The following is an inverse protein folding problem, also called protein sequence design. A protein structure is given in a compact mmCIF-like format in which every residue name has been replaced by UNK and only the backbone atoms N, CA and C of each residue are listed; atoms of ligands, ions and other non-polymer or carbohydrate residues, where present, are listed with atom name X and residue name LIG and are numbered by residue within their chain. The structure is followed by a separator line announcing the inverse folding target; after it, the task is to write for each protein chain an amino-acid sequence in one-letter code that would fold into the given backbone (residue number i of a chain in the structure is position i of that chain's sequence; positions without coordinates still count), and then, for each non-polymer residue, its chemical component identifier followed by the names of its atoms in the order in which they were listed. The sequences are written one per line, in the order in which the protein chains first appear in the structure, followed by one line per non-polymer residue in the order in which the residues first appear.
data_IF_631293402818
#
_entry.id   IF_631293402818
#
_cell.length_a   1.000
_cell.length_b   1.000
_cell.length_c   1.000
_cell.angle_alpha   90.00
_cell.angle_beta   90.00
_cell.angle_gamma   90.00
#
_symmetry.space_group_name_H-M   'P 1'
#
loop_
_entity.id
_entity.type
_entity.pdbx_description
1 polymer ?
#
# COMPACT_ATOMS: atom_id res chain seq x y z
N UNK A 1 -5.39 4.78 6.21
CA UNK A 1 -5.91 5.07 5.11
C UNK A 1 -7.48 6.09 4.54
N UNK A 2 -8.67 5.43 4.87
CA UNK A 2 -9.69 6.10 5.20
C UNK A 2 -9.92 7.36 5.64
N UNK A 3 -9.07 7.78 6.18
CA UNK A 3 -9.69 9.10 7.22
C UNK A 3 -8.15 9.98 6.00
N UNK A 4 -7.51 9.37 5.65
CA UNK A 4 -6.59 10.23 4.65
C UNK A 4 -7.14 10.76 3.53
N UNK A 5 -8.36 9.45 2.77
CA UNK A 5 -9.32 9.95 1.81
C UNK A 5 -10.19 11.20 1.76
N UNK A 6 -10.36 11.48 3.08
CA UNK A 6 -11.29 13.04 3.09
C UNK A 6 -10.45 14.25 2.76
N UNK A 7 -8.91 13.60 2.44
CA UNK A 7 -8.31 15.04 1.76
C UNK A 7 -8.19 14.50 0.30
N UNK A 8 -9.40 13.86 -0.62
CA UNK A 8 -9.43 13.51 -2.49
C UNK A 8 -9.25 14.81 -2.81
N UNK A 9 -8.38 15.29 -3.75
CA UNK A 9 -8.18 16.32 -5.10
C UNK A 9 -9.91 16.32 -5.49
N UNK A 10 -10.16 17.84 -5.85
CA UNK A 10 -11.21 18.50 -6.44
C UNK A 10 -11.46 17.50 -7.53
N UNK A 11 -12.59 17.01 -8.13
CA UNK A 11 -13.05 16.70 -9.11
C UNK A 11 -13.19 14.50 -8.68
N UNK A 12 -12.68 14.31 -7.93
CA UNK A 12 -13.19 12.86 -7.41
C UNK A 12 -14.20 13.13 -6.17
N UNK A 13 -15.13 11.69 -6.29
CA UNK A 13 -15.82 11.27 -5.29
C UNK A 13 -15.15 10.96 -4.24
N UNK A 14 -14.56 11.85 -3.26
CA UNK A 14 -14.48 11.73 -1.78
C UNK A 14 -14.94 10.80 -1.09
N UNK A 15 -16.58 10.57 -1.34
CA UNK A 15 -17.00 9.56 -0.59
C UNK A 15 -16.67 8.10 -1.21
N UNK A 16 -16.67 7.57 -2.17
CA UNK A 16 -16.28 6.62 -3.32
C UNK A 16 -14.84 6.45 -2.59
N UNK A 17 -14.09 7.36 -2.48
CA UNK A 17 -12.57 6.98 -2.17
C UNK A 17 -12.55 6.59 -1.19
N UNK A 18 -13.08 6.82 0.23
CA UNK A 18 -13.30 6.75 1.88
C UNK A 18 -13.93 5.19 1.47
N UNK A 19 -14.78 4.83 0.87
CA UNK A 19 -15.58 3.65 1.00
C UNK A 19 -14.45 2.67 0.33
N UNK A 20 -13.70 3.06 -0.61
CA UNK A 20 -12.74 1.97 -1.45
C UNK A 20 -11.70 1.62 -0.45
N UNK A 21 -11.00 2.83 0.03
CA UNK A 21 -10.31 2.27 1.22
C UNK A 21 -10.70 1.28 2.00
N UNK A 22 -11.75 1.43 2.75
CA UNK A 22 -12.26 1.01 3.58
C UNK A 22 -12.38 -0.73 3.30
N UNK A 23 -12.44 -0.98 1.89
CA UNK A 23 -12.88 -2.51 1.40
C UNK A 23 -11.83 -3.20 0.79
N UNK A 24 -11.10 -2.72 0.26
CA UNK A 24 -9.77 -2.54 -0.69
C UNK A 24 -8.63 -4.27 -0.10
N UNK A 25 -9.06 -4.00 1.08
CA UNK A 25 -7.85 -5.17 2.15
C UNK A 25 -9.17 -6.07 3.00
N UNK A 26 -10.57 -6.30 2.33
CA UNK A 26 -11.48 -6.97 3.05
C UNK A 26 -10.89 -8.38 2.64
N UNK A 27 -10.25 -8.87 1.64
CA UNK A 27 -9.94 -10.50 1.29
C UNK A 27 -9.00 -11.03 2.34
N UNK A 28 -8.02 -9.97 2.84
CA UNK A 28 -7.47 -10.68 3.98
C UNK A 28 -7.56 -11.09 4.89
N UNK A 29 -9.04 -10.80 5.49
CA UNK A 29 -9.59 -11.61 6.53
C UNK A 29 -9.67 -12.77 6.39
N UNK A 30 -9.40 -13.33 5.65
CA UNK A 30 -9.59 -14.82 4.81
C UNK A 30 -8.39 -15.38 4.67
N UNK A 31 -7.95 -14.50 3.40
CA UNK A 31 -6.49 -15.53 2.71
C UNK A 31 -5.12 -14.84 3.83
N UNK A 32 -5.24 -14.24 4.55
CA UNK A 32 -4.19 -13.75 5.47
C UNK A 32 -3.52 -11.75 4.43
N UNK A 33 -2.65 -11.41 5.12
CA UNK A 33 -1.57 -10.39 4.68
C UNK A 33 -0.38 -11.10 3.49
N UNK A 34 -0.85 -11.24 2.40
CA UNK A 34 0.32 -11.80 1.40
C UNK A 34 1.41 -10.77 1.15
N UNK A 35 2.63 -10.90 1.73
CA UNK A 35 3.32 -9.89 1.48
C UNK A 35 5.04 -10.24 -0.15
N UNK A 36 5.37 -9.29 -0.36
CA UNK A 36 6.68 -10.18 -1.16
C UNK A 36 6.79 -11.40 -0.88
N UNK A 37 7.50 -11.78 0.09
CA UNK A 37 8.20 -12.95 1.00
C UNK A 37 7.41 -13.73 1.00
N UNK A 38 6.01 -13.83 0.88
CA UNK A 38 5.03 -14.99 1.24
C UNK A 38 5.41 -16.33 0.31
N UNK A 39 5.88 -16.23 -0.84
CA UNK A 39 6.29 -17.08 -1.53
C UNK A 39 5.17 -17.56 -2.44
N UNK A 40 4.01 -16.43 -2.49
CA UNK A 40 2.91 -16.75 -3.73
C UNK A 40 2.58 -15.29 -4.56
N UNK A 41 2.56 -16.31 -5.70
CA UNK A 41 2.91 -15.25 -6.93
C UNK A 41 1.54 -14.85 -7.21
N UNK A 42 1.67 -13.49 -8.13
CA UNK A 42 0.65 -12.40 -8.00
C UNK A 42 -0.52 -13.08 -8.39
N UNK A 43 -0.19 -13.87 -9.56
CA UNK A 43 -1.46 -14.96 -9.91
C UNK A 43 -2.58 -15.14 -9.05
N UNK A 44 -1.96 -16.28 -8.10
CA UNK A 44 -2.44 -16.50 -7.29
C UNK A 44 -2.80 -15.96 -6.27
N UNK A 45 -2.22 -15.32 -5.62
CA UNK A 45 -2.66 -14.00 -4.55
C UNK A 45 -4.25 -13.51 -5.12
N UNK A 46 -4.17 -13.01 -6.42
CA UNK A 46 -5.13 -12.48 -7.55
C UNK A 46 -6.57 -13.46 -7.22
N UNK A 47 -6.10 -14.88 -7.34
CA UNK A 47 -6.72 -15.85 -7.50
C UNK A 47 -7.58 -16.08 -6.00
N UNK A 48 -7.02 -16.04 -5.31
CA UNK A 48 -7.32 -15.73 -3.91
C UNK A 48 -8.04 -14.94 -3.09
N UNK A 49 -7.75 -13.79 -3.59
CA UNK A 49 -8.48 -12.63 -2.95
C UNK A 49 -9.70 -12.33 -4.18
N UNK A 50 -10.08 -12.60 -5.36
CA UNK A 50 -11.01 -12.85 -5.99
C UNK A 50 -12.35 -13.58 -5.71
N UNK A 51 -11.82 -15.11 -4.68
CA UNK A 51 -12.51 -16.72 -4.73
C UNK A 51 -13.30 -15.66 -3.57
N UNK A 52 -12.41 -15.04 -2.90
CA UNK A 52 -12.39 -14.25 -1.20
C UNK A 52 -14.01 -13.91 -1.54
N UNK A 53 -13.80 -12.49 -2.30
CA UNK A 53 -14.55 -11.30 -2.46
C UNK A 53 -15.72 -11.88 -3.12
N UNK A 54 -15.94 -13.02 -3.78
CA UNK A 54 -17.12 -13.65 -4.36
C UNK A 54 -17.76 -14.21 -3.24
N UNK A 55 -16.99 -15.50 -2.59
CA UNK A 55 -17.95 -16.00 -1.20
C UNK A 55 -18.17 -14.95 -0.23
N UNK A 56 -17.37 -13.82 0.38
CA UNK A 56 -18.33 -12.87 0.57
C UNK A 56 -19.09 -11.86 0.56
N UNK A 57 -19.18 -11.93 -0.90
CA UNK A 57 -20.65 -11.69 -1.44
C UNK A 57 -21.68 -12.83 -1.75
N UNK A 58 -21.08 -13.84 -1.68
CA UNK A 58 -22.19 -15.00 -1.83
C UNK A 58 -23.40 -15.27 -0.19
N UNK A 59 -21.90 -14.75 0.45
CA UNK A 59 -22.53 -15.96 2.19
C UNK A 59 -23.30 -14.60 2.76
N UNK A 60 -22.95 -13.42 2.57
CA UNK A 60 -24.32 -12.35 3.11
C UNK A 60 -25.15 -12.38 2.47
N UNK A 61 -24.75 -11.29 1.00
CA UNK A 61 -25.72 -11.08 0.19
C UNK A 61 -26.39 -9.56 0.06
N UNK A 62 -27.37 -9.32 -0.48
CA UNK A 62 -27.83 -7.70 -0.75
C UNK A 62 -26.80 -6.91 -1.15
N UNK A 63 -27.53 -5.12 -1.24
CA UNK A 63 -26.81 -4.32 -1.75
C UNK A 63 -25.83 -4.28 -1.11
N UNK A 64 -25.48 -3.96 0.09
CA UNK A 64 -24.08 -3.90 0.89
C UNK A 64 -22.79 -4.48 0.25
N UNK A 65 -23.14 -5.82 -0.18
CA UNK A 65 -21.98 -6.32 -0.40
C UNK A 65 -21.74 -6.67 -1.97
N UNK A 66 -22.99 -6.29 -2.67
CA UNK A 66 -22.52 -6.14 -4.09
C UNK A 66 -21.90 -4.64 -4.15
N UNK A 67 -22.02 -3.98 -3.38
CA UNK A 67 -20.93 -2.45 -3.18
C UNK A 67 -19.80 -2.90 -3.07
N UNK A 68 -19.37 -3.83 -2.14
CA UNK A 68 -18.10 -3.58 -1.39
C UNK A 68 -17.67 -4.42 -2.60
N UNK A 69 -18.37 -5.55 -3.49
CA UNK A 69 -17.60 -6.51 -4.73
C UNK A 69 -17.40 -5.09 -5.57
N UNK A 70 -18.05 -4.22 -6.12
CA UNK A 70 -17.58 -3.85 -6.88
C UNK A 70 -16.88 -2.26 -7.18
N UNK A 71 -16.45 -2.11 -5.52
CA UNK A 71 -15.81 -1.34 -5.05
C UNK A 71 -14.19 -1.57 -5.25
N UNK A 72 -14.32 -3.05 -4.60
CA UNK A 72 -12.64 -3.98 -4.35
C UNK A 72 -12.43 -4.54 -6.32
N UNK A 73 -13.20 -5.13 -6.58
CA UNK A 73 -12.91 -4.86 -8.20
C UNK A 73 -12.41 -3.96 -9.32
N UNK A 74 -13.27 -2.47 -9.00
CA UNK A 74 -12.82 -1.71 -9.39
C UNK A 74 -11.33 -0.69 -8.87
N UNK A 75 -11.13 -0.97 -7.47
CA UNK A 75 -9.67 -0.83 -6.96
C UNK A 75 -8.53 -1.77 -7.89
N UNK A 76 -8.71 -2.76 -7.61
CA UNK A 76 -8.09 -3.97 -8.05
C UNK A 76 -7.71 -3.43 -10.03
N UNK A 77 -8.48 -3.20 -10.51
CA UNK A 77 -8.52 -2.85 -11.52
C UNK A 77 -7.28 -1.44 -11.66
N UNK A 78 -7.70 -0.82 -10.99
CA UNK A 78 -7.19 0.61 -11.32
C UNK A 78 -7.05 1.49 -12.63
N UNK A 79 -8.49 1.40 -13.04
CA UNK A 79 -8.72 2.08 -14.09
C UNK A 79 -9.59 3.71 -13.81
N UNK A 80 -10.16 3.44 -12.83
CA UNK A 80 -10.62 4.74 -12.66
C UNK A 80 -9.76 5.75 -11.75
N UNK A 81 -10.04 7.13 -11.38
CA UNK A 81 -9.33 8.24 -10.87
C UNK A 81 -9.38 7.87 -9.51
N UNK A 82 -10.25 7.75 -9.34
CA UNK A 82 -10.49 7.49 -7.96
C UNK A 82 -9.89 5.98 -6.67
N UNK A 83 -9.75 4.81 -7.84
CA UNK A 83 -9.12 3.84 -7.60
C UNK A 83 -7.59 4.10 -7.62
N UNK A 84 -6.75 5.11 -8.87
CA UNK A 84 -5.72 5.02 -8.54
C UNK A 84 -5.06 6.18 -7.29
N UNK A 85 -6.19 7.01 -7.48
CA UNK A 85 -6.04 7.99 -5.31
C UNK A 85 -5.98 6.88 -4.19
N UNK A 86 -7.09 6.16 -4.61
CA UNK A 86 -7.18 5.23 -3.44
C UNK A 86 -5.74 4.13 -2.98
N UNK A 87 -5.45 3.57 -4.56
CA UNK A 87 -4.28 2.86 -4.42
C UNK A 87 -2.57 3.36 -4.01
N UNK A 88 -2.72 5.34 -4.78
CA UNK A 88 -2.15 5.99 -4.09
C UNK A 88 -2.08 5.86 -2.36
N UNK A 89 -2.70 6.63 -1.79
CA UNK A 89 -3.13 6.63 -0.39
C UNK A 89 -2.81 5.37 0.59
N UNK A 90 -2.58 4.16 -0.62
CA UNK A 90 -2.58 3.01 0.18
C UNK A 90 -0.49 3.05 0.19
N UNK A 91 0.12 3.22 -0.17
CA UNK A 91 1.29 3.56 -0.94
C UNK A 91 1.77 4.82 0.12
N UNK A 92 0.79 5.53 0.48
CA UNK A 92 1.29 7.20 1.08
C UNK A 92 0.79 6.62 3.09
N UNK A 93 0.30 5.60 2.96
CA UNK A 93 0.17 5.11 4.72
C UNK A 93 1.52 4.28 4.88
N UNK A 94 1.61 3.24 4.24
CA UNK A 94 2.90 2.31 4.08
C UNK A 94 4.06 3.33 4.33
N UNK A 95 4.54 4.30 3.65
CA UNK A 95 5.31 5.14 3.67
C UNK A 95 5.31 5.80 5.25
N UNK A 96 4.31 6.55 5.11
CA UNK A 96 4.04 7.13 6.75
C UNK A 96 4.53 6.32 8.13
N UNK A 97 3.99 4.97 7.90
CA UNK A 97 4.48 3.97 9.18
C UNK A 97 5.56 3.88 8.62
N UNK A 98 6.49 3.49 8.25
CA UNK A 98 7.98 3.33 8.04
C UNK A 98 8.64 4.42 8.20
N UNK A 99 8.30 5.44 8.42
CA UNK A 99 9.18 6.84 8.58
C UNK A 99 8.65 6.99 10.51
N UNK A 100 7.36 6.84 10.85
CA UNK A 100 7.38 7.03 12.31
C UNK A 100 7.80 5.28 12.41
N UNK A 101 8.18 4.36 12.11
CA UNK A 101 8.53 3.32 12.67
C UNK A 101 10.23 3.44 13.13
N UNK A 102 10.90 4.03 12.16
CA UNK A 102 12.12 4.63 12.21
C UNK A 102 12.38 6.07 12.76
N UNK A 103 11.62 6.49 12.93
CA UNK A 103 11.75 7.70 14.27
C UNK A 103 11.58 6.98 16.19
N UNK A 104 10.43 5.77 15.75
CA UNK A 104 9.92 5.50 17.35
C UNK A 104 11.72 4.64 17.48
N UNK A 105 12.78 4.10 16.27
CA UNK A 105 13.34 3.15 16.33
C UNK A 105 14.64 4.17 16.59
N UNK A 106 14.81 5.09 16.90
CA UNK A 106 15.75 6.33 17.11
C UNK A 106 17.24 6.31 16.61
N UNK A 107 16.88 5.80 14.99
CA UNK A 107 18.28 5.20 14.15
C UNK A 107 18.83 4.21 14.41
N UNK A 108 18.31 3.06 14.98
CA UNK A 108 18.27 1.98 15.30
C UNK A 108 17.84 0.58 14.30
N UNK A 109 16.54 1.51 12.86
CA UNK A 109 15.48 0.91 12.79
C UNK A 109 16.28 2.01 11.01
N UNK A 110 16.55 1.17 10.02
CA UNK A 110 16.21 1.73 8.87
C UNK A 110 15.05 1.07 8.03
N UNK A 111 14.09 1.31 7.55
CA UNK A 111 13.01 0.86 6.55
C UNK A 111 13.34 1.30 5.28
N UNK A 112 14.19 1.83 4.76
CA UNK A 112 14.20 2.03 3.68
C UNK A 112 13.87 1.11 2.44
N UNK A 113 14.08 -0.45 2.73
CA UNK A 113 12.93 -0.76 1.21
C UNK A 113 11.91 -0.56 1.00
N UNK A 114 10.97 0.00 2.15
CA UNK A 114 9.46 0.50 1.85
C UNK A 114 9.77 1.66 0.82
N UNK A 115 10.58 2.57 0.59
CA UNK A 115 10.38 3.70 0.42
C UNK A 115 10.60 3.83 -1.08
N UNK A 116 10.78 2.33 -2.31
CA UNK A 116 10.68 2.52 -3.23
C UNK A 116 9.04 2.28 -3.70
N UNK A 117 8.40 2.56 -3.18
CA UNK A 117 6.86 2.03 -3.42
C UNK A 117 6.79 3.88 -4.03
N UNK A 118 7.52 4.82 -3.89
CA UNK A 118 7.22 6.47 -3.65
C UNK A 118 6.97 6.32 -5.52
N UNK A 119 7.78 5.23 -5.60
CA UNK A 119 8.30 5.24 -7.43
C UNK A 119 6.70 4.90 -8.51
N UNK A 120 5.89 4.38 -7.57
CA UNK A 120 4.93 4.06 -7.99
C UNK A 120 3.55 4.98 -7.87
N UNK A 121 3.30 6.07 -7.68
CA UNK A 121 2.43 6.70 -7.25
C UNK A 121 2.36 7.29 -8.33
N UNK A 122 0.78 7.59 -8.54
CA UNK A 122 0.41 7.32 -9.89
C UNK A 122 -0.66 9.31 -10.05
N UNK A 123 -1.14 9.80 -9.00
CA UNK A 123 -1.79 10.92 -8.61
C UNK A 123 -0.96 12.25 -8.43
N UNK A 124 -1.21 13.32 -8.93
CA UNK A 124 -0.45 14.39 -8.40
C UNK A 124 -0.17 14.85 -7.22
N UNK A 125 -1.26 14.43 -6.18
CA UNK A 125 -1.81 15.02 -4.63
C UNK A 125 -0.19 13.72 -4.12
N UNK A 126 -0.63 12.08 -4.33
CA UNK A 126 -0.23 11.35 -3.97
C UNK A 126 1.58 11.54 -4.34
N UNK A 127 2.03 11.67 -5.49
CA UNK A 127 3.26 12.30 -5.71
C UNK A 127 3.62 13.62 -4.69
N UNK A 128 3.27 14.15 -4.48
CA UNK A 128 3.81 15.31 -4.13
C UNK A 128 3.34 15.15 -2.05
N UNK A 129 2.34 14.50 -1.64
CA UNK A 129 2.98 14.11 -0.09
C UNK A 129 3.94 13.26 0.14
N UNK A 130 4.01 12.35 -0.70
CA UNK A 130 5.17 11.28 -0.53
C UNK A 130 6.85 12.19 -0.90
N UNK A 131 6.94 12.84 -1.93
CA UNK A 131 7.99 14.03 -1.35
C UNK A 131 8.44 14.70 -0.41
N UNK A 132 7.26 14.66 0.42
CA UNK A 132 7.07 15.45 1.82
C UNK A 132 7.50 14.85 2.81
N UNK A 133 6.91 13.59 2.76
CA UNK A 133 7.52 12.45 3.80
C UNK A 133 9.05 11.89 3.61
N UNK A 134 9.22 11.60 2.59
CA UNK A 134 10.79 11.72 1.95
C UNK A 134 11.40 12.60 2.47
N UNK A 135 10.97 14.14 1.99
CA UNK A 135 12.13 14.90 2.64
C UNK A 135 12.53 15.08 4.15
N UNK A 136 11.30 14.48 4.77
CA UNK A 136 11.17 14.39 6.25
C UNK A 136 12.18 13.28 6.93
N UNK A 137 11.49 12.20 6.24
CA UNK A 137 12.88 11.32 5.90
C UNK A 137 14.48 11.54 5.91
N UNK A 138 15.06 11.91 4.82
CA UNK A 138 16.18 12.68 4.91
C UNK A 138 16.27 13.35 6.18
N UNK A 139 15.93 14.09 6.59
CA UNK A 139 16.40 14.83 7.60
C UNK A 139 16.37 14.31 9.08
N UNK A 140 15.69 13.09 9.10
CA UNK A 140 15.94 12.21 10.28
C UNK A 140 16.87 11.58 10.29
N UNK A 141 17.17 10.96 8.71
CA UNK A 141 18.88 10.51 8.51
C UNK A 141 19.87 11.05 8.56
N UNK A 142 19.54 12.44 8.53
CA UNK A 142 21.02 14.11 8.42
C UNK A 142 21.79 13.25 9.21
N UNK A 143 23.05 13.29 8.59
CA UNK A 143 24.18 13.29 9.51
C UNK A 143 24.81 11.48 10.18
N UNK A 144 23.61 11.07 9.66
CA UNK A 144 23.48 9.69 10.06
C UNK A 144 23.47 8.89 8.95
N UNK A 145 24.21 7.58 9.28
CA UNK A 145 24.65 6.40 8.19
C UNK A 145 23.39 5.16 8.05
N UNK A 146 22.85 5.47 6.85
CA UNK A 146 21.62 4.53 6.52
C UNK A 146 22.10 3.35 6.83
N UNK A 147 21.12 2.30 7.97
CA UNK A 147 21.13 0.73 8.29
C UNK A 147 20.63 -0.10 7.46
N UNK A 148 20.50 -0.33 6.34
CA UNK A 148 19.88 -0.85 5.48
C UNK A 148 20.40 -2.29 5.91
N UNK A 149 19.12 -3.30 6.08
CA UNK A 149 18.66 -4.58 6.20
C UNK A 149 18.09 -5.53 7.24
N UNK A 150 17.77 -6.73 6.93
CA UNK A 150 16.93 -7.26 7.89
C UNK A 150 17.91 -7.62 9.07
N UNK A 151 19.32 -7.56 8.83
CA UNK A 151 19.96 -7.85 10.10
C UNK A 151 21.54 -6.65 9.64
N UNK A 152 21.63 -5.98 10.61
CA UNK A 152 22.58 -4.97 10.08
C UNK A 152 24.21 -5.35 10.07
N UNK A 153 24.72 -5.82 8.84
CA UNK A 153 26.30 -5.59 8.52
C UNK A 153 26.26 -5.77 6.97
N UNK A 154 26.06 -4.01 6.25
CA UNK A 154 26.26 -3.62 5.27
C UNK A 154 25.16 -3.41 4.01
N UNK A 155 23.77 -3.08 4.65
CA UNK A 155 23.45 -2.06 4.07
C UNK A 155 22.46 -2.26 2.80
N UNK A 156 21.51 -2.98 2.27
CA UNK A 156 20.72 -3.18 1.48
C UNK A 156 20.10 -4.67 1.36
N UNK A 157 18.60 -4.35 1.01
CA UNK A 157 17.74 -5.47 0.26
C UNK A 157 17.94 -6.78 -0.39
N UNK A 158 18.59 -7.70 -0.10
CA UNK A 158 19.40 -8.65 -1.38
C UNK A 158 18.75 -8.26 -2.92
N UNK A 159 19.64 -8.24 -4.04
CA UNK A 159 19.19 -8.43 -5.49
C UNK A 159 17.92 -9.41 -5.27
N UNK A 160 18.21 -10.15 -4.74
CA UNK A 160 16.64 -11.35 -4.79
C UNK A 160 15.13 -10.71 -4.02
N UNK A 161 15.72 -10.21 -2.59
CA UNK A 161 14.34 -10.00 -2.23
C UNK A 161 13.73 -8.21 -2.67
N UNK A 162 14.87 -7.53 -3.81
CA UNK A 162 14.52 -6.46 -5.07
C UNK A 162 13.18 -7.07 -5.36
N UNK A 163 14.05 -8.11 -6.10
CA UNK A 163 13.30 -8.36 -7.57
C UNK A 163 11.99 -8.86 -6.72
N UNK A 164 11.69 -9.82 -5.96
CA UNK A 164 10.30 -10.38 -5.11
C UNK A 164 9.71 -8.71 -5.04
N UNK A 165 9.96 -7.50 -4.35
CA UNK A 165 8.89 -6.56 -4.10
C UNK A 165 8.81 -5.74 -5.44
N UNK A 166 9.72 -6.26 -6.52
CA UNK A 166 9.41 -5.58 -7.59
C UNK A 166 8.40 -6.32 -8.81
N UNK A 167 8.45 -7.42 -8.27
CA UNK A 167 7.38 -8.37 -9.26
C UNK A 167 6.05 -8.24 -8.54
N UNK A 168 5.78 -8.07 -7.01
CA UNK A 168 4.92 -8.01 -6.50
C UNK A 168 3.95 -6.31 -6.67
N UNK A 169 4.83 -5.37 -6.87
CA UNK A 169 4.27 -3.89 -6.96
C UNK A 169 4.29 -3.37 -8.79
N UNK A 170 4.63 -4.45 -9.30
CA UNK A 170 4.52 -4.18 -10.91
C UNK A 170 2.73 -4.47 -11.28
#
# INVERSE_FOLDING_TARGET
MGMIAMFAPQGLDQVKCMKMCMVHDVAESVVGDITPFSGVSKTEKARRETATIEYIATRWGGPHTSELRELWHEFEAAETPEAQFAQDIDKIDLLLQAVEYEKDGKGQRDLGEFMGVARKLRTKAGKAWADEILLEREKLWEGREHIRGEHAEKGGVSTEAQKLQDAYYA
#
